data_IF_035154398138
#
_entry.id   IF_035154398138
#
_cell.length_a   1.000
_cell.length_b   1.000
_cell.length_c   1.000
_cell.angle_alpha   90.00
_cell.angle_beta   90.00
_cell.angle_gamma   90.00
#
_symmetry.space_group_name_H-M   'P 1'
#
loop_
_entity.id
_entity.type
_entity.pdbx_description
1 polymer ?
#
# COMPACT_ATOMS: atom_id res chain seq x y z
N UNK A 1 -23.21 11.12 -3.32
CA UNK A 1 -22.35 11.83 -3.95
C UNK A 1 -20.85 10.75 -4.31
N UNK A 2 -20.76 10.06 -5.16
CA UNK A 2 -19.78 9.32 -5.59
C UNK A 2 -18.51 9.98 -5.17
N UNK A 3 -18.35 10.77 -5.56
CA UNK A 3 -16.68 11.77 -5.35
C UNK A 3 -16.22 11.77 -4.46
N UNK A 4 -17.10 12.22 -3.67
CA UNK A 4 -16.49 12.53 -2.19
C UNK A 4 -16.37 10.90 -1.53
N UNK A 5 -17.23 9.79 -1.33
CA UNK A 5 -16.57 8.72 -0.89
C UNK A 5 -15.16 8.66 -1.99
N UNK A 6 -15.03 8.52 -2.68
CA UNK A 6 -13.69 8.39 -3.41
C UNK A 6 -12.32 8.92 -2.87
N UNK A 7 -12.89 10.72 -3.07
CA UNK A 7 -12.10 11.43 -1.90
C UNK A 7 -11.35 10.67 -0.59
N UNK A 8 -12.83 10.74 -0.01
CA UNK A 8 -12.36 10.32 1.35
C UNK A 8 -11.67 8.52 1.77
N UNK A 9 -11.73 7.96 0.81
CA UNK A 9 -11.09 6.88 0.72
C UNK A 9 -9.36 7.08 0.44
N UNK A 10 -8.96 7.90 -0.50
CA UNK A 10 -7.82 8.43 -1.02
C UNK A 10 -7.18 9.17 0.27
N UNK A 11 -7.85 10.22 1.13
CA UNK A 11 -7.33 10.83 2.51
C UNK A 11 -7.38 10.34 3.51
N UNK A 12 -7.51 9.11 3.38
CA UNK A 12 -7.37 8.03 4.28
C UNK A 12 -5.93 7.06 3.89
N UNK A 13 -5.12 6.99 3.00
CA UNK A 13 -4.47 6.74 2.68
C UNK A 13 -2.98 7.19 3.20
N UNK A 14 -2.19 6.41 3.64
CA UNK A 14 -0.95 6.39 4.26
C UNK A 14 -0.07 6.27 2.86
N UNK A 15 1.60 7.13 3.10
CA UNK A 15 2.39 7.02 2.04
C UNK A 15 4.00 6.76 3.15
N UNK A 16 4.29 5.71 2.43
CA UNK A 16 6.08 5.04 3.12
C UNK A 16 6.82 5.21 1.77
N UNK A 17 8.14 6.13 2.22
CA UNK A 17 9.10 5.75 0.83
C UNK A 17 9.88 4.88 1.61
N UNK A 18 11.27 4.05 0.75
CA UNK A 18 12.19 3.44 0.82
C UNK A 18 12.81 3.39 2.20
N UNK A 19 13.06 4.36 2.93
CA UNK A 19 13.19 4.40 4.40
C UNK A 19 12.70 3.91 4.93
N UNK A 20 11.23 3.58 5.18
CA UNK A 20 10.52 2.85 5.84
C UNK A 20 10.12 1.59 5.40
N UNK A 21 9.70 1.05 4.26
CA UNK A 21 9.08 0.23 3.55
C UNK A 21 10.43 -0.77 2.72
N UNK A 22 11.43 -0.22 2.22
CA UNK A 22 12.53 -0.59 1.57
C UNK A 22 12.40 -0.97 0.47
N UNK A 23 10.87 -0.68 -0.37
CA UNK A 23 10.57 -0.99 -2.11
C UNK A 23 11.35 0.43 -2.66
N UNK A 24 11.28 0.43 -3.79
CA UNK A 24 12.06 1.17 -4.39
C UNK A 24 11.44 2.62 -4.97
N UNK A 25 9.93 2.28 -5.13
CA UNK A 25 8.50 3.34 -4.88
C UNK A 25 7.79 3.61 -3.87
N UNK A 26 6.80 4.05 -3.63
CA UNK A 26 5.96 4.96 -2.72
C UNK A 26 5.35 3.90 -2.30
N UNK A 27 5.05 3.19 -1.39
CA UNK A 27 3.94 2.25 -1.20
C UNK A 27 2.54 3.62 -0.05
N UNK A 28 1.46 2.67 -0.93
CA UNK A 28 0.51 3.36 -0.41
C UNK A 28 -0.44 2.18 0.35
N UNK A 29 -0.37 2.91 1.71
CA UNK A 29 -1.80 1.82 2.17
C UNK A 29 -2.43 2.10 3.01
N UNK A 30 -4.24 1.50 3.19
CA UNK A 30 -5.17 2.44 3.46
C UNK A 30 -5.98 1.39 4.37
N UNK A 31 -6.74 2.11 5.33
CA UNK A 31 -7.79 0.93 6.14
C UNK A 31 -8.88 0.49 4.97
N UNK A 32 -10.01 0.00 4.94
CA UNK A 32 -10.74 -0.75 4.19
C UNK A 32 -11.52 0.23 3.90
N UNK A 33 -12.23 1.46 4.33
CA UNK A 33 -12.91 2.64 4.18
C UNK A 33 -14.32 2.06 3.42
N UNK A 34 -14.75 2.33 1.65
CA UNK A 34 -15.75 1.76 1.55
C UNK A 34 -15.13 0.81 0.57
N UNK A 35 -14.39 -0.13 0.60
CA UNK A 35 -13.84 -0.72 -0.30
C UNK A 35 -14.30 -2.01 0.05
N UNK A 36 -15.06 -2.49 -1.54
CA UNK A 36 -15.40 -3.56 -1.53
C UNK A 36 -14.42 -5.23 -2.44
N UNK A 37 -12.96 -5.04 -2.14
CA UNK A 37 -12.47 -5.72 -2.44
C UNK A 37 -11.62 -6.51 -1.31
N UNK A 38 -10.98 -7.23 -1.30
CA UNK A 38 -9.48 -7.94 -0.57
C UNK A 38 -8.80 -6.60 0.01
N UNK A 39 -8.14 -7.07 1.34
CA UNK A 39 -6.72 -5.85 1.10
C UNK A 39 -5.92 -5.95 0.38
N UNK A 40 -5.27 -4.66 0.42
CA UNK A 40 -4.22 -5.03 -0.93
C UNK A 40 -3.27 -3.32 -1.11
N UNK A 41 -2.04 -3.24 -0.97
CA UNK A 41 -1.19 -2.42 -1.20
C UNK A 41 -1.28 -1.37 -2.53
N UNK A 42 -0.59 -0.35 -2.77
CA UNK A 42 -0.39 0.47 -3.85
C UNK A 42 0.28 1.02 -4.34
N UNK A 43 1.24 0.82 -5.40
CA UNK A 43 2.93 1.23 -5.40
C UNK A 43 2.90 2.60 -5.94
N UNK A 44 3.70 3.46 -6.19
CA UNK A 44 3.31 4.60 -7.04
C UNK A 44 4.54 3.88 -8.19
N UNK A 45 3.94 4.24 -9.41
CA UNK A 45 4.38 3.52 -10.68
C UNK A 45 5.20 4.99 -11.52
N UNK A 46 4.71 6.10 -11.73
CA UNK A 46 4.76 7.25 -12.31
C UNK A 46 4.42 8.11 -11.93
N UNK A 47 5.37 9.05 -11.08
CA UNK A 47 6.78 9.35 -11.01
C UNK A 47 6.70 8.16 -9.80
N UNK A 48 8.10 7.07 -9.30
CA UNK A 48 8.40 6.57 -8.50
C UNK A 48 8.18 7.17 -6.74
N UNK A 49 8.26 8.13 -7.03
CA UNK A 49 8.52 8.51 -5.32
C UNK A 49 7.50 9.60 -5.40
N UNK A 50 6.10 9.62 -6.13
CA UNK A 50 5.12 10.10 -5.79
C UNK A 50 4.17 10.00 -4.33
N UNK A 51 3.66 10.80 -3.67
CA UNK A 51 3.18 10.87 -2.47
C UNK A 51 1.50 10.94 -2.62
N UNK A 52 1.42 11.06 -4.24
CA UNK A 52 0.31 11.76 -4.53
C UNK A 52 -0.71 10.24 -4.93
N UNK A 53 -1.77 9.59 -4.48
CA UNK A 53 -2.13 7.71 -4.23
C UNK A 53 -3.07 8.29 -6.08
N UNK A 54 -3.25 9.53 -6.65
CA UNK A 54 -4.08 9.60 -7.68
C UNK A 54 -3.24 9.36 -9.05
N UNK A 55 -1.77 9.57 -8.73
CA UNK A 55 -1.28 9.63 -9.68
C UNK A 55 -0.73 7.96 -10.27
N UNK A 56 0.01 7.90 -11.36
CA UNK A 56 -0.35 6.76 -11.53
C UNK A 56 0.41 5.64 -10.18
N UNK A 57 -0.71 4.30 -10.48
CA UNK A 57 -0.38 3.43 -9.06
C UNK A 57 -0.75 1.58 -9.98
N UNK A 58 0.09 0.71 -9.40
CA UNK A 58 -0.31 -0.84 -9.34
C UNK A 58 -0.76 -1.09 -7.84
N UNK A 59 -1.56 -2.21 -8.40
CA UNK A 59 -2.58 -2.64 -6.52
C UNK A 59 -2.10 -3.62 -6.77
N UNK A 60 -1.74 -4.14 -5.66
CA UNK A 60 -0.67 -5.89 -5.01
C UNK A 60 -1.21 -6.18 -3.93
N UNK A 61 -2.25 -7.37 -3.96
CA UNK A 61 -2.97 -7.98 -2.91
C UNK A 61 -2.00 -8.82 -2.14
N UNK A 62 -2.79 -8.78 -0.89
CA UNK A 62 -1.89 -9.55 0.53
C UNK A 62 -1.49 -11.08 0.10
N UNK A 63 -1.65 -11.43 -0.83
CA UNK A 63 -1.09 -12.42 -1.26
C UNK A 63 -0.32 -12.28 -2.49
N UNK A 64 -0.07 -11.47 -2.24
CA UNK A 64 1.29 -11.07 -3.57
C UNK A 64 0.71 -10.97 -5.00
N UNK A 65 -0.41 -10.77 -5.53
CA UNK A 65 -0.69 -11.03 -6.45
C UNK A 65 -0.59 -9.36 -7.35
N UNK A 66 -0.42 -9.11 -8.29
CA UNK A 66 -1.50 -7.78 -9.36
C UNK A 66 -2.23 -8.11 -9.63
N UNK A 67 -3.31 -7.16 -8.86
CA UNK A 67 -4.56 -6.94 -8.99
C UNK A 67 -5.12 -5.43 -9.95
N UNK A 68 -4.52 -4.86 -10.12
CA UNK A 68 -4.74 -3.56 -10.94
C UNK A 68 -3.23 -3.09 -11.20
N UNK A 69 -3.21 -2.22 -12.38
CA UNK A 69 -1.98 -2.13 -13.09
C UNK A 69 -0.91 -2.76 -13.82
N UNK A 70 0.24 -2.47 -13.61
CA UNK A 70 1.65 -3.25 -14.18
C UNK A 70 2.78 -3.03 -13.73
N UNK A 71 3.27 -3.71 -12.96
CA UNK A 71 4.58 -3.85 -12.54
C UNK A 71 5.85 -4.51 -12.81
N UNK A 72 6.65 -3.87 -13.13
CA UNK A 72 8.16 -4.31 -13.95
C UNK A 72 8.51 -5.29 -12.56
N UNK A 73 9.35 -6.30 -12.77
CA UNK A 73 9.50 -8.00 -12.45
C UNK A 73 9.91 -7.69 -11.00
N UNK A 74 11.42 -6.44 -11.26
CA UNK A 74 11.96 -6.34 -9.75
C UNK A 74 11.00 -5.60 -8.60
N UNK A 75 10.51 -4.99 -9.48
CA UNK A 75 9.40 -4.23 -8.51
C UNK A 75 8.48 -4.67 -7.92
N UNK A 76 7.64 -5.89 -8.62
CA UNK A 76 6.93 -7.08 -7.79
C UNK A 76 7.49 -7.71 -7.08
N UNK A 77 8.63 -8.05 -7.36
CA UNK A 77 9.27 -8.98 -6.12
C UNK A 77 9.62 -8.22 -5.21
N UNK A 78 9.88 -6.92 -4.79
CA UNK A 78 9.90 -6.33 -3.75
C UNK A 78 9.00 -5.82 -2.98
N UNK A 79 7.75 -5.32 -3.56
CA UNK A 79 6.24 -5.34 -3.27
C UNK A 79 6.14 -6.94 -2.55
N UNK A 80 5.68 -8.11 -3.58
CA UNK A 80 5.44 -9.25 -2.96
C UNK A 80 6.64 -9.29 -1.93
N UNK A 81 7.88 -9.15 -1.34
CA UNK A 81 8.37 -9.24 -0.55
C UNK A 81 7.83 -8.50 1.11
N UNK A 82 7.60 -7.62 0.60
CA UNK A 82 7.15 -6.24 1.74
C UNK A 82 5.62 -6.82 2.44
N UNK A 83 4.82 -7.09 1.63
CA UNK A 83 3.14 -7.71 1.60
C UNK A 83 3.08 -8.98 2.27
N UNK A 84 4.25 -9.95 1.78
CA UNK A 84 4.62 -11.34 2.52
C UNK A 84 5.10 -10.82 4.10
N UNK A 85 5.70 -10.05 4.33
CA UNK A 85 6.66 -9.76 5.25
C UNK A 85 5.73 -9.12 6.50
N UNK A 86 4.89 -8.08 5.89
CA UNK A 86 3.97 -7.48 6.55
C UNK A 86 2.39 -7.61 6.53
N UNK A 87 2.23 -8.96 6.62
CA UNK A 87 0.80 -9.60 6.12
C UNK A 87 -0.42 -9.30 6.97
N UNK A 88 0.64 -9.89 8.43
CA UNK A 88 -0.32 -9.68 9.39
C UNK A 88 -0.67 -8.14 9.60
N UNK A 89 0.35 -7.31 10.01
CA UNK A 89 0.36 -5.63 10.10
C UNK A 89 -0.63 -5.07 9.00
N UNK A 90 -0.24 -5.18 7.97
CA UNK A 90 -1.41 -4.53 7.05
C UNK A 90 -2.86 -4.87 7.02
N UNK A 91 -3.30 -6.56 7.47
CA UNK A 91 -4.03 -7.03 7.52
C UNK A 91 -5.15 -5.90 8.89
N UNK A 92 -4.68 -5.89 9.84
CA UNK A 92 -5.18 -5.67 11.02
C UNK A 92 -5.15 -3.56 10.95
N UNK A 93 -4.55 -3.21 9.99
CA UNK A 93 -4.99 -1.80 9.67
C UNK A 93 -5.62 -1.66 8.56
N UNK A 94 -6.28 -2.70 7.89
CA UNK A 94 -7.06 -2.40 7.00
C UNK A 94 -8.27 -2.85 7.87
N UNK A 95 -8.41 -3.82 8.39
CA UNK A 95 -9.76 -3.95 9.29
C UNK A 95 -9.71 -2.98 10.80
N UNK A 96 -9.58 -1.63 11.03
CA UNK A 96 -9.22 -1.45 11.79
C UNK A 96 -8.93 -1.44 13.05
N UNK A 97 -7.98 -2.36 13.39
CA UNK A 97 -7.81 -2.93 14.82
C UNK A 97 -6.86 -2.01 14.85
N UNK A 98 -5.77 -1.67 14.45
CA UNK A 98 -4.64 -0.17 15.10
C UNK A 98 -4.85 0.80 13.93
N UNK A 99 -4.14 1.58 14.76
CA UNK A 99 -3.88 2.81 14.38
C UNK A 99 -3.03 3.31 13.46
N UNK A 100 -2.29 4.54 12.86
CA UNK A 100 -1.62 4.82 11.97
C UNK A 100 -0.35 4.89 12.74
N UNK A 101 -0.14 5.30 13.54
CA UNK A 101 1.06 5.07 14.56
C UNK A 101 1.81 3.62 15.02
N UNK A 102 0.86 2.90 15.07
CA UNK A 102 0.96 1.39 15.41
C UNK A 102 1.33 0.70 13.99
N UNK A 103 0.59 1.11 13.34
CA UNK A 103 1.27 0.35 11.61
C UNK A 103 2.45 1.09 11.44
N UNK A 104 3.14 2.01 11.39
CA UNK A 104 4.30 2.67 11.26
C UNK A 104 5.53 2.18 11.97
N UNK A 105 5.04 1.91 13.48
CA UNK A 105 5.96 1.46 14.52
C UNK A 105 6.36 -0.26 13.85
N UNK A 106 5.03 -0.97 13.95
CA UNK A 106 5.17 -2.21 12.95
C UNK A 106 5.59 -2.91 12.32
N UNK A 107 5.78 -1.98 10.79
CA UNK A 107 6.23 -1.94 9.73
C UNK A 107 7.12 -2.52 9.65
N UNK A 108 7.78 -3.07 9.09
CA UNK A 108 9.44 -4.01 8.77
C UNK A 108 9.87 -3.95 7.45
N UNK A 109 10.35 -3.15 7.21
CA UNK A 109 11.78 -2.84 6.16
C UNK A 109 12.16 -4.28 5.48
N UNK A 110 11.49 -4.01 4.04
CA UNK A 110 12.59 -5.48 3.02
C UNK A 110 13.92 -5.42 2.85
N UNK A 111 14.66 -4.22 3.13
CA UNK A 111 15.92 -3.99 3.43
C UNK A 111 16.78 -4.79 4.80
N UNK A 112 17.77 -5.20 4.29
CA UNK A 112 19.15 -5.53 5.47
C UNK A 112 19.69 -5.00 5.67
#
# INVERSE_FOLDING_TARGET
MTLLDTDDDLQEMVSYRKNVTGVAHTVFISPKGNARHAPRVKIAIDPPDSLDPRSETASIGLDGHVVAGEVEPELLRQAQRFVALNRQVLSEYWHYRIDTDELRQRLQSIEE
#
